data_IF_116477859775
#
_entry.id   IF_116477859775
#
_cell.length_a   1.000
_cell.length_b   1.000
_cell.length_c   1.000
_cell.angle_alpha   90.00
_cell.angle_beta   90.00
_cell.angle_gamma   90.00
#
_symmetry.space_group_name_H-M   'P 1'
#
loop_
_entity.id
_entity.type
_entity.pdbx_description
1 polymer ?
#
# COMPACT_ATOMS: atom_id res chain seq x y z
N UNK A 1 -8.41 -23.57 9.33
CA UNK A 1 -7.65 -22.72 9.96
C UNK A 1 -8.30 -21.36 10.00
N UNK A 2 -7.59 -20.68 10.75
CA UNK A 2 -7.76 -19.00 10.82
C UNK A 2 -6.15 -18.96 10.32
N UNK A 3 -5.90 -17.68 10.00
CA UNK A 3 -4.73 -17.27 9.40
C UNK A 3 -3.59 -16.70 10.54
N UNK A 4 -2.63 -17.48 10.20
CA UNK A 4 -1.25 -17.54 11.47
C UNK A 4 -1.23 -16.36 11.87
N UNK A 5 -1.15 -14.86 11.48
CA UNK A 5 -1.03 -13.56 12.56
C UNK A 5 -2.52 -12.94 12.07
N UNK A 6 -3.24 -12.64 12.93
CA UNK A 6 -4.54 -11.33 13.07
C UNK A 6 -4.14 -10.43 13.49
N UNK A 7 -4.76 -9.49 13.26
CA UNK A 7 -4.84 -7.60 13.94
C UNK A 7 -5.43 -8.29 14.93
N UNK A 8 -4.02 -6.98 15.85
CA UNK A 8 -4.51 -6.49 16.86
C UNK A 8 -3.88 -5.10 17.54
N UNK A 9 -3.70 -4.80 18.97
CA UNK A 9 -3.80 -3.10 18.98
C UNK A 9 -2.16 -2.88 18.75
N UNK A 10 -1.57 -3.52 18.38
CA UNK A 10 0.13 -3.12 17.98
C UNK A 10 0.11 -3.11 16.56
N UNK A 11 -1.10 -4.09 15.91
CA UNK A 11 -1.09 -4.19 14.72
C UNK A 11 -2.42 -4.60 13.78
N UNK A 12 -2.76 -3.18 14.18
CA UNK A 12 -4.63 -3.22 13.24
C UNK A 12 -5.06 -3.42 12.11
N UNK A 13 -4.20 -3.43 11.48
CA UNK A 13 -4.46 -3.38 10.15
C UNK A 13 -3.71 -5.42 9.19
N UNK A 14 -4.90 -5.48 8.29
CA UNK A 14 -4.95 -6.30 7.63
C UNK A 14 -3.60 -6.11 6.30
N UNK A 15 -2.69 -6.29 6.56
CA UNK A 15 -1.61 -6.54 5.17
C UNK A 15 -1.54 -7.17 3.89
N UNK A 16 -2.14 -6.87 2.56
CA UNK A 16 -2.11 -7.87 1.56
C UNK A 16 -1.22 -7.55 0.76
N UNK A 17 -0.53 -8.32 -0.05
CA UNK A 17 0.22 -8.07 -1.45
C UNK A 17 -0.17 -8.46 -2.56
N UNK A 18 0.02 -7.30 -3.81
CA UNK A 18 -0.79 -7.67 -4.59
C UNK A 18 -0.07 -7.41 -5.62
N UNK A 19 -0.48 -7.61 -7.13
CA UNK A 19 0.15 -6.64 -8.35
C UNK A 19 -0.18 -5.91 -9.14
N UNK A 20 0.26 -4.71 -9.75
CA UNK A 20 -0.14 -3.96 -10.81
C UNK A 20 0.10 -4.35 -11.98
N UNK A 21 -0.77 -4.10 -13.00
CA UNK A 21 -0.71 -4.13 -14.52
C UNK A 21 0.95 -4.03 -14.60
N UNK A 22 1.44 -2.99 -14.34
CA UNK A 22 2.68 -2.14 -15.17
C UNK A 22 4.34 -3.56 -14.53
N UNK A 23 3.79 -4.30 -13.30
CA UNK A 23 5.22 -4.89 -12.95
C UNK A 23 4.30 -6.51 -13.02
N UNK A 24 5.72 -7.04 -13.19
CA UNK A 24 5.65 -8.72 -13.45
C UNK A 24 6.38 -9.32 -12.24
N UNK A 25 5.96 -10.03 -11.78
CA UNK A 25 6.49 -10.54 -10.62
C UNK A 25 7.48 -9.95 -9.61
N UNK A 26 8.19 -9.89 -10.00
CA UNK A 26 9.66 -9.22 -8.27
C UNK A 26 9.93 -7.92 -9.47
N UNK A 27 9.21 -7.39 -10.33
CA UNK A 27 9.65 -6.18 -11.16
C UNK A 27 11.34 -6.08 -12.05
N UNK A 28 11.64 -7.08 -12.11
CA UNK A 28 13.44 -7.01 -12.63
C UNK A 28 13.19 -6.76 -14.32
N UNK A 29 12.15 -7.80 -14.43
CA UNK A 29 12.29 -6.99 -15.95
C UNK A 29 11.64 -5.41 -16.69
N UNK A 30 10.68 -5.35 -16.05
CA UNK A 30 9.59 -4.52 -16.44
C UNK A 30 10.12 -3.36 -15.55
N UNK A 31 10.78 -3.23 -14.50
CA UNK A 31 11.38 -1.99 -14.05
C UNK A 31 12.44 -1.17 -14.71
N UNK A 32 12.58 -2.03 -15.74
CA UNK A 32 13.80 -1.79 -17.25
C UNK A 32 13.35 -1.04 -17.69
N UNK A 33 11.70 -1.09 -18.42
CA UNK A 33 10.97 -0.58 -19.82
C UNK A 33 10.61 0.70 -18.92
N UNK A 34 11.30 1.96 -19.66
CA UNK A 34 11.13 3.00 -19.72
C UNK A 34 9.67 3.21 -19.14
N UNK A 35 8.80 2.83 -20.48
CA UNK A 35 7.49 3.55 -20.35
C UNK A 35 6.76 2.70 -19.20
N UNK A 36 7.10 1.30 -18.65
CA UNK A 36 6.35 0.84 -17.13
C UNK A 36 6.72 1.32 -16.46
N UNK A 37 7.73 1.09 -16.24
CA UNK A 37 8.54 2.23 -14.81
C UNK A 37 7.73 3.65 -14.87
N UNK A 38 7.67 4.27 -16.00
CA UNK A 38 7.34 5.57 -15.63
C UNK A 38 5.93 5.64 -15.47
N UNK A 39 5.06 4.65 -16.27
CA UNK A 39 3.31 4.15 -15.00
C UNK A 39 3.67 4.05 -13.93
N UNK A 40 4.24 3.26 -13.16
CA UNK A 40 4.21 3.04 -11.43
C UNK A 40 5.87 3.19 -11.24
N UNK A 41 6.73 4.11 -10.72
CA UNK A 41 7.75 4.23 -10.89
C UNK A 41 8.05 3.72 -8.97
N UNK A 42 6.98 3.43 -8.04
CA UNK A 42 7.47 3.21 -6.94
C UNK A 42 6.62 2.10 -6.68
N UNK A 43 6.66 1.46 -5.39
CA UNK A 43 5.49 0.85 -4.47
C UNK A 43 4.57 1.40 -3.74
N UNK A 44 3.37 1.27 -3.86
CA UNK A 44 2.01 2.07 -3.53
C UNK A 44 1.08 1.16 -2.34
N UNK A 45 0.72 1.56 -1.28
CA UNK A 45 -0.07 1.41 -0.15
C UNK A 45 -1.74 1.83 -0.69
N UNK A 46 -1.89 0.53 -1.07
CA UNK A 46 -3.32 1.26 -1.42
C UNK A 46 -4.22 0.85 0.05
N UNK A 47 -5.09 2.28 0.93
CA UNK A 47 -5.70 1.79 1.80
C UNK A 47 -7.21 2.75 1.82
N UNK A 48 -8.18 2.21 2.48
CA UNK A 48 -9.31 3.05 2.57
C UNK A 48 -9.00 4.69 2.92
N UNK A 49 -10.54 5.39 2.24
CA UNK A 49 -10.00 6.67 2.38
C UNK A 49 -10.55 7.05 4.56
N UNK A 50 -11.29 6.39 4.80
CA UNK A 50 -11.71 6.83 6.27
C UNK A 50 -10.96 6.07 7.32
N UNK A 51 -9.61 5.16 6.79
CA UNK A 51 -8.73 4.91 7.22
C UNK A 51 -7.61 5.44 7.20
N UNK A 52 -7.21 6.23 6.16
CA UNK A 52 -6.12 7.17 5.72
C UNK A 52 -6.52 8.48 6.80
N UNK A 53 -7.57 8.86 6.66
CA UNK A 53 -8.22 10.26 7.41
C UNK A 53 -8.10 10.09 9.15
N UNK A 54 -8.26 8.58 9.47
CA UNK A 54 -8.04 8.49 10.90
C UNK A 54 -6.85 8.59 11.34
N UNK A 55 -5.88 8.04 10.71
CA UNK A 55 -4.26 7.75 10.39
C UNK A 55 -3.58 9.13 10.10
N UNK A 56 -4.15 10.07 9.88
CA UNK A 56 -3.76 11.78 9.50
C UNK A 56 -2.59 11.63 8.29
N UNK A 57 -2.96 10.41 7.13
CA UNK A 57 -2.60 10.33 5.82
C UNK A 57 -3.31 11.13 4.71
N UNK A 58 -2.09 11.79 3.76
CA UNK A 58 -2.89 11.78 2.72
C UNK A 58 -3.16 11.25 1.33
N UNK A 59 -3.49 11.40 0.77
CA UNK A 59 -2.85 10.60 -0.87
C UNK A 59 -1.71 11.52 -1.59
N UNK A 60 -0.93 10.15 -1.85
CA UNK A 60 0.43 10.32 -2.57
C UNK A 60 1.50 10.77 -0.98
N UNK A 61 1.26 10.92 0.21
CA UNK A 61 1.82 11.06 1.37
C UNK A 61 3.28 9.89 1.38
N UNK A 62 4.49 9.72 1.51
CA UNK A 62 5.04 8.72 2.14
C UNK A 62 4.94 8.15 3.07
N UNK A 63 4.66 6.87 3.73
CA UNK A 63 4.51 6.38 5.21
C UNK A 63 5.43 5.07 5.04
N UNK A 64 5.97 4.42 5.83
CA UNK A 64 6.39 2.90 6.26
C UNK A 64 5.31 2.49 6.37
N UNK A 65 5.12 1.23 5.94
CA UNK A 65 4.74 0.16 6.30
C UNK A 65 5.25 -1.13 6.85
N UNK A 66 5.20 -1.55 8.23
CA UNK A 66 5.75 -2.64 8.58
C UNK A 66 4.66 -3.44 8.85
N UNK A 67 5.60 -4.75 8.76
CA UNK A 67 4.39 -5.93 8.96
C UNK A 67 5.44 -7.20 10.25
N UNK A 68 4.16 -7.80 11.25
CA UNK A 68 4.79 -8.61 11.60
C UNK A 68 5.25 -9.48 10.87
N UNK A 69 6.79 -10.22 11.32
CA UNK A 69 7.24 -11.19 11.01
C UNK A 69 7.78 -12.54 11.67
N UNK A 70 6.98 -13.54 12.82
CA UNK A 70 7.93 -13.84 13.90
C UNK A 70 8.07 -12.91 14.98
N UNK A 71 8.03 -12.85 16.34
CA UNK A 71 8.60 -12.50 16.95
C UNK A 71 9.57 -11.06 17.09
N UNK A 72 10.39 -11.19 15.90
CA UNK A 72 11.62 -10.19 15.72
C UNK A 72 11.68 -9.78 14.89
N UNK A 73 11.04 -9.38 13.71
CA UNK A 73 11.60 -8.73 12.51
C UNK A 73 10.41 -8.18 11.36
N UNK A 74 10.41 -7.18 11.83
CA UNK A 74 9.83 -6.24 10.67
C UNK A 74 10.24 -5.67 9.89
N UNK A 75 9.70 -6.21 8.56
CA UNK A 75 10.06 -5.86 6.97
C UNK A 75 9.53 -4.03 7.12
N UNK A 76 10.78 -3.23 6.86
CA UNK A 76 10.48 -1.64 7.23
C UNK A 76 10.55 -1.42 5.40
N UNK A 77 9.99 -0.71 5.11
CA UNK A 77 9.93 0.03 3.75
C UNK A 77 8.73 0.85 3.47
N UNK A 78 9.43 2.31 2.58
CA UNK A 78 8.56 3.38 2.39
C UNK A 78 8.15 3.66 0.99
N UNK A 79 6.47 3.55 1.30
CA UNK A 79 5.54 3.13 0.50
C UNK A 79 4.65 4.40 0.14
N UNK A 80 4.29 5.28 -1.05
CA UNK A 80 3.71 6.03 -1.47
C UNK A 80 2.69 5.80 -1.21
N UNK A 81 1.58 6.21 -0.33
CA UNK A 81 0.24 5.93 -0.65
C UNK A 81 -0.87 6.59 -1.17
N UNK A 82 -1.90 5.63 -1.43
CA UNK A 82 -2.75 5.85 -2.29
C UNK A 82 -4.63 5.21 -1.93
N UNK A 83 -5.11 6.46 -2.47
CA UNK A 83 -6.74 5.96 -2.17
C UNK A 83 -7.57 5.15 -3.42
N UNK A 84 -7.43 3.80 -3.21
CA UNK A 84 -8.05 3.42 -4.48
C UNK A 84 -9.27 3.75 -5.10
N UNK A 85 -9.70 4.86 -4.52
CA UNK A 85 -11.12 5.57 -5.16
C UNK A 85 -11.18 6.45 -4.60
N UNK A 86 -10.99 7.62 -5.52
CA UNK A 86 -11.38 9.36 -5.33
C UNK A 86 -13.04 9.22 -5.58
N UNK A 87 -13.54 9.10 -5.04
CA UNK A 87 -14.65 9.26 -5.43
C UNK A 87 -15.21 11.34 -5.14
N UNK A 88 -15.02 11.55 -6.44
CA UNK A 88 -15.31 12.81 -6.82
C UNK A 88 -16.49 12.66 -6.52
N UNK A 89 -16.89 12.99 -4.87
CA UNK A 89 -18.32 14.03 -4.93
C UNK A 89 -18.34 15.32 -5.32
N UNK A 90 -18.33 15.26 -6.91
CA UNK A 90 -18.99 16.28 -8.08
C UNK A 90 -20.17 17.13 -7.16
N UNK A 91 -20.60 17.84 -6.34
CA UNK A 91 -22.23 17.83 -5.61
C UNK A 91 -21.96 19.05 -4.74
N UNK A 92 -21.42 20.60 -5.50
CA UNK A 92 -21.58 21.45 -4.77
C UNK A 92 -22.87 22.03 -6.12
N UNK A 93 -24.03 22.02 -5.29
CA UNK A 93 -25.17 23.09 -5.56
C UNK A 93 -26.38 23.55 -4.32
#
# INVERSE_FOLDING_TARGET
MPPDEQPDDAWPFVLTAGRVLEHWHTGAMTSRATVLDALQPAPIVAMNARDMAALAVEDGGMRTAEKKKNAETAMHDEWRMNAPFNLHTGGGR
#
